data_IF_416062974725
#
_entry.id   IF_416062974725
#
_cell.length_a   1.000
_cell.length_b   1.000
_cell.length_c   1.000
_cell.angle_alpha   90.00
_cell.angle_beta   90.00
_cell.angle_gamma   90.00
#
_symmetry.space_group_name_H-M   'P 1'
#
loop_
_entity.id
_entity.type
_entity.pdbx_description
1 polymer ?
#
# COMPACT_ATOMS: atom_id res chain seq x y z
N UNK A 1 57.20 -15.23 0.95
CA UNK A 1 55.72 -15.68 0.34
C UNK A 1 54.36 -15.36 1.29
N UNK A 2 53.60 -15.09 0.32
CA UNK A 2 52.46 -15.37 0.32
C UNK A 2 51.67 -14.65 1.73
N UNK A 3 51.20 -14.07 1.52
CA UNK A 3 50.24 -12.88 1.99
C UNK A 3 48.99 -13.65 1.30
N UNK A 4 47.98 -13.99 2.49
CA UNK A 4 46.62 -14.83 2.06
C UNK A 4 45.69 -13.38 1.86
N UNK A 5 44.80 -13.93 1.19
CA UNK A 5 43.94 -12.87 0.37
C UNK A 5 42.81 -12.38 1.59
N UNK A 6 42.53 -10.92 1.39
CA UNK A 6 41.87 -10.48 2.12
C UNK A 6 40.73 -11.09 2.54
N UNK A 7 39.78 -11.11 3.41
CA UNK A 7 38.46 -11.26 3.84
C UNK A 7 37.96 -9.42 3.12
N UNK A 8 37.41 -9.43 2.23
CA UNK A 8 36.70 -8.41 1.49
C UNK A 8 35.99 -8.09 2.93
N UNK A 9 35.86 -7.07 3.69
CA UNK A 9 34.64 -6.49 4.22
C UNK A 9 33.84 -6.27 2.95
N UNK A 10 32.50 -6.96 2.74
CA UNK A 10 31.17 -6.53 2.59
C UNK A 10 30.97 -5.00 3.74
N UNK A 11 31.27 -3.85 2.95
CA UNK A 11 30.83 -2.46 3.39
C UNK A 11 29.22 -2.87 3.15
N UNK A 12 28.64 -3.16 4.49
CA UNK A 12 27.05 -3.59 5.17
C UNK A 12 26.47 -1.64 4.40
N UNK A 13 26.81 -1.31 3.52
CA UNK A 13 26.54 -0.28 2.73
C UNK A 13 24.91 -0.13 3.74
N UNK A 14 24.57 0.55 4.75
CA UNK A 14 23.24 1.77 4.84
C UNK A 14 22.14 1.41 4.31
N UNK A 15 21.12 1.05 4.87
CA UNK A 15 19.64 1.52 4.09
C UNK A 15 19.16 1.88 3.33
N UNK A 16 18.78 1.49 1.46
CA UNK A 16 18.73 1.42 0.44
C UNK A 16 17.21 1.66 0.11
N UNK A 17 16.92 1.61 1.27
CA UNK A 17 15.05 1.86 1.10
C UNK A 17 14.49 2.78 1.32
N UNK A 18 13.75 3.74 0.69
CA UNK A 18 12.79 5.09 1.82
C UNK A 18 10.96 4.68 1.31
N UNK A 19 10.55 4.21 2.56
CA UNK A 19 9.15 4.00 2.57
C UNK A 19 8.65 5.33 2.46
N UNK A 20 8.27 6.25 1.03
CA UNK A 20 7.52 7.17 1.37
C UNK A 20 6.16 7.17 1.48
N UNK A 21 5.44 7.32 2.90
CA UNK A 21 4.74 6.87 3.51
C UNK A 21 4.18 7.52 4.91
N UNK A 22 3.25 8.04 4.98
CA UNK A 22 2.84 8.64 6.72
C UNK A 22 1.90 7.15 6.99
N UNK A 23 1.03 6.14 6.16
CA UNK A 23 0.59 5.26 6.34
C UNK A 23 1.19 4.47 7.84
N UNK A 24 1.05 4.18 8.76
CA UNK A 24 1.25 3.45 9.84
C UNK A 24 1.26 1.67 9.25
N UNK A 25 0.25 1.73 8.74
CA UNK A 25 -0.24 0.13 8.12
C UNK A 25 0.20 -0.39 6.93
N UNK A 26 1.48 0.72 6.10
CA UNK A 26 2.24 0.43 5.34
C UNK A 26 3.49 -0.20 6.05
N UNK A 27 3.46 0.52 6.94
CA UNK A 27 5.09 0.52 7.94
C UNK A 27 4.80 -0.65 8.40
N UNK A 28 3.81 -1.13 8.68
CA UNK A 28 3.95 -2.57 9.23
C UNK A 28 4.21 -3.81 8.21
N UNK A 29 3.33 -3.51 7.38
CA UNK A 29 2.82 -4.25 6.49
C UNK A 29 4.39 -4.80 5.72
N UNK A 30 5.38 -3.62 5.59
CA UNK A 30 6.72 -3.44 4.89
C UNK A 30 7.40 -4.28 5.43
N UNK A 31 7.55 -4.65 6.69
CA UNK A 31 8.53 -5.67 8.04
C UNK A 31 8.23 -6.95 7.39
N UNK A 32 7.26 -7.58 6.91
CA UNK A 32 7.30 -8.39 6.33
C UNK A 32 8.01 -8.92 5.28
N UNK A 33 9.05 -8.16 4.77
CA UNK A 33 9.82 -8.51 4.01
C UNK A 33 11.22 -8.69 4.38
N UNK A 34 11.60 -8.35 5.33
CA UNK A 34 12.52 -8.31 6.18
C UNK A 34 13.65 -8.11 5.91
N UNK A 35 13.54 -6.65 5.20
CA UNK A 35 14.32 -5.31 4.67
C UNK A 35 14.60 -4.48 5.46
N UNK A 36 15.39 -3.78 5.52
CA UNK A 36 15.87 -2.32 6.68
C UNK A 36 15.20 -1.53 5.30
N UNK A 37 14.35 -0.55 5.86
CA UNK A 37 13.86 0.54 5.23
C UNK A 37 13.91 1.78 6.29
N UNK A 38 13.63 2.74 5.61
CA UNK A 38 12.99 3.88 6.69
C UNK A 38 12.02 4.47 6.35
N UNK A 39 11.19 5.73 6.53
CA UNK A 39 10.00 6.43 6.51
C UNK A 39 10.29 7.81 5.89
N UNK A 40 9.72 8.40 4.90
CA UNK A 40 9.35 9.89 5.02
C UNK A 40 7.82 10.38 4.92
N UNK A 41 7.34 11.20 5.32
CA UNK A 41 5.93 11.38 4.58
C UNK A 41 6.62 12.98 3.62
N UNK A 42 5.29 12.50 2.70
CA UNK A 42 5.49 13.58 1.37
C UNK A 42 4.15 14.14 2.15
N UNK A 43 3.75 15.72 1.88
CA UNK A 43 2.69 16.47 1.89
C UNK A 43 2.47 16.54 0.46
N UNK A 44 1.29 15.87 0.30
CA UNK A 44 1.09 16.22 -1.14
C UNK A 44 -0.90 16.40 -0.63
N UNK A 45 -1.12 17.22 -1.57
CA UNK A 45 -2.85 17.68 -1.63
C UNK A 45 -3.03 16.29 -2.42
N UNK A 46 -3.60 15.43 -2.40
CA UNK A 46 -3.61 14.11 -2.66
C UNK A 46 -5.48 14.11 -3.95
N UNK A 47 -6.48 15.36 -3.24
CA UNK A 47 -7.72 15.39 -3.61
C UNK A 47 -7.54 16.59 -4.79
N UNK A 48 -6.18 17.87 -4.73
CA UNK A 48 -6.28 18.51 -5.81
C UNK A 48 -5.57 17.51 -7.15
N UNK A 49 -4.89 16.83 -6.91
CA UNK A 49 -4.13 15.62 -7.85
C UNK A 49 -5.05 15.35 -8.31
N UNK A 50 -5.97 14.47 -8.10
CA UNK A 50 -6.94 13.62 -8.35
C UNK A 50 -7.80 14.13 -9.74
N UNK A 51 -8.42 15.83 -9.76
CA UNK A 51 -9.20 16.19 -9.98
C UNK A 51 -8.12 16.28 -11.57
N UNK A 52 -6.85 16.10 -11.42
CA UNK A 52 -6.38 16.59 -12.57
C UNK A 52 -6.54 15.22 -13.62
N UNK A 53 -6.99 14.13 -13.06
CA UNK A 53 -6.64 12.22 -13.60
C UNK A 53 -8.11 12.42 -15.01
N UNK A 54 -7.71 11.52 -15.91
CA UNK A 54 -8.84 11.69 -17.19
C UNK A 54 -8.86 10.07 -17.37
N UNK A 55 -8.27 9.10 -17.01
CA UNK A 55 -8.23 7.86 -17.28
C UNK A 55 -9.31 6.80 -16.84
N UNK A 56 -9.00 5.69 -16.56
CA UNK A 56 -10.02 4.49 -16.16
C UNK A 56 -9.86 4.59 -14.54
N UNK A 57 -10.86 4.70 -13.65
CA UNK A 57 -10.71 5.00 -12.38
C UNK A 57 -10.05 3.97 -11.62
N UNK A 58 -9.78 2.85 -11.98
CA UNK A 58 -8.64 1.43 -11.39
C UNK A 58 -7.54 2.12 -11.63
N UNK A 59 -6.78 3.09 -12.26
CA UNK A 59 -5.91 3.58 -12.42
C UNK A 59 -5.40 4.46 -11.79
N UNK A 60 -6.25 4.95 -11.32
CA UNK A 60 -6.15 6.33 -10.59
C UNK A 60 -5.07 6.19 -9.37
N UNK A 61 -5.56 5.17 -8.77
CA UNK A 61 -4.56 4.68 -7.45
C UNK A 61 -2.58 4.57 -7.95
N UNK A 62 -2.35 3.88 -9.19
CA UNK A 62 -1.57 3.30 -9.43
C UNK A 62 -0.58 5.01 -10.10
N UNK A 63 -1.65 6.31 -10.72
CA UNK A 63 -1.09 7.41 -10.92
C UNK A 63 -1.02 7.91 -9.66
N UNK A 64 -1.72 8.23 -8.95
CA UNK A 64 -1.34 8.79 -7.48
C UNK A 64 -0.25 8.18 -7.11
N UNK A 65 0.26 7.01 -6.68
CA UNK A 65 1.31 6.82 -6.66
C UNK A 65 2.27 6.86 -7.36
N UNK A 66 2.50 7.43 -8.57
CA UNK A 66 3.60 7.96 -9.33
C UNK A 66 4.18 9.10 -8.98
N UNK A 67 2.95 9.76 -8.96
CA UNK A 67 2.93 11.32 -8.68
C UNK A 67 3.65 11.87 -7.47
N UNK A 68 2.99 10.42 -5.96
CA UNK A 68 4.03 10.57 -4.95
C UNK A 68 5.40 10.31 -5.45
N UNK A 69 5.87 9.38 -5.58
CA UNK A 69 6.83 8.95 -6.21
C UNK A 69 8.09 10.47 -6.55
N UNK A 70 6.99 10.68 -7.64
CA UNK A 70 8.02 12.02 -8.24
C UNK A 70 8.44 13.11 -6.89
N UNK A 71 7.10 13.37 -6.56
CA UNK A 71 7.32 14.57 -5.25
C UNK A 71 8.49 13.60 -3.99
N UNK A 72 8.07 12.58 -3.80
CA UNK A 72 9.47 11.96 -2.38
C UNK A 72 10.88 11.81 -3.57
N UNK A 73 11.28 11.87 -4.36
CA UNK A 73 12.40 12.35 -5.04
C UNK A 73 13.08 13.38 -4.57
N UNK A 74 12.39 14.59 -4.33
CA UNK A 74 12.41 15.81 -4.19
C UNK A 74 13.25 15.71 -2.37
N UNK A 75 12.82 14.50 -1.83
CA UNK A 75 13.34 14.56 -0.44
C UNK A 75 14.27 14.72 -0.38
N UNK A 76 15.41 14.64 0.76
CA UNK A 76 16.68 14.79 1.10
C UNK A 76 16.77 13.16 1.75
N UNK A 77 15.97 12.61 2.43
CA UNK A 77 15.90 11.62 2.81
C UNK A 77 15.78 10.28 1.73
N UNK A 78 15.53 10.98 0.24
CA UNK A 78 15.37 9.31 -1.20
C UNK A 78 16.98 9.75 -1.76
N UNK A 79 17.41 10.66 -1.53
CA UNK A 79 18.96 10.77 -1.99
C UNK A 79 19.76 9.07 -1.69
N UNK A 80 20.19 8.82 -3.25
CA UNK A 80 20.84 7.66 -2.75
C UNK A 80 19.86 6.38 -2.45
N UNK A 81 18.53 6.58 -2.36
CA UNK A 81 17.63 5.30 -1.86
C UNK A 81 16.59 5.04 -3.01
N UNK A 82 16.06 3.85 -3.13
CA UNK A 82 15.21 3.00 -3.58
C UNK A 82 13.28 3.62 -2.86
N UNK A 83 12.82 4.66 -3.83
CA UNK A 83 11.72 5.07 -3.02
C UNK A 83 10.88 4.18 -3.19
N UNK A 84 9.42 3.76 -2.29
CA UNK A 84 8.41 3.16 -2.58
C UNK A 84 7.58 4.06 -2.16
N UNK A 85 6.27 4.20 -2.66
CA UNK A 85 5.11 5.16 -2.90
C UNK A 85 3.87 4.24 -2.94
N UNK A 86 2.49 4.50 -2.24
CA UNK A 86 1.21 3.68 -2.49
C UNK A 86 0.06 4.56 -2.38
N UNK A 87 -0.51 4.62 -3.23
CA UNK A 87 -1.75 4.65 -3.24
C UNK A 87 -2.51 3.75 -3.21
N UNK A 88 -4.07 4.07 -2.39
CA UNK A 88 -5.32 3.31 -2.10
C UNK A 88 -6.49 3.57 -2.11
N UNK A 89 -7.59 3.44 -3.46
CA UNK A 89 -8.73 4.14 -3.30
C UNK A 89 -9.52 2.70 -3.30
N UNK A 90 -10.72 2.89 -2.66
CA UNK A 90 -11.92 2.73 -2.71
C UNK A 90 -12.98 3.43 -3.93
N UNK A 91 -13.44 1.93 -4.67
CA UNK A 91 -14.21 1.77 -5.78
C UNK A 91 -15.46 1.71 -6.02
N UNK A 92 -16.69 2.21 -5.16
CA UNK A 92 -18.18 1.87 -5.24
C UNK A 92 -18.85 2.38 -6.49
N UNK A 93 -19.51 1.27 -7.56
CA UNK A 93 -20.27 1.73 -8.77
C UNK A 93 -18.80 2.22 -9.70
N UNK A 94 -19.17 3.39 -10.13
CA UNK A 94 -18.28 4.53 -10.65
C UNK A 94 -17.95 5.96 -10.27
N UNK A 95 -17.88 5.67 -8.82
CA UNK A 95 -17.68 6.78 -7.83
C UNK A 95 -16.02 6.08 -7.01
N UNK A 96 -14.91 6.81 -6.87
CA UNK A 96 -14.01 6.69 -5.81
C UNK A 96 -14.68 7.34 -4.29
N UNK A 97 -14.72 6.46 -3.56
CA UNK A 97 -15.04 6.80 -2.39
C UNK A 97 -13.66 7.14 -1.60
N UNK A 98 -13.11 9.02 -1.17
CA UNK A 98 -12.28 9.26 -0.29
C UNK A 98 -12.61 8.99 1.23
N UNK A 99 -11.57 10.07 1.75
CA UNK A 99 -11.34 10.03 2.77
C UNK A 99 -12.86 10.08 3.35
N UNK A 100 -13.50 10.22 4.49
CA UNK A 100 -14.38 10.81 5.36
C UNK A 100 -14.10 11.85 5.59
N UNK A 101 -14.93 13.21 5.33
CA UNK A 101 -15.20 14.67 5.70
C UNK A 101 -15.08 15.50 6.86
N UNK A 102 -16.13 14.42 7.59
CA UNK A 102 -16.45 14.37 9.21
C UNK A 102 -17.09 13.33 9.29
N UNK A 103 -17.66 13.03 10.37
CA UNK A 103 -18.07 11.70 11.17
C UNK A 103 -19.26 11.65 10.02
N UNK A 104 -20.23 12.84 9.37
CA UNK A 104 -21.51 12.39 8.85
C UNK A 104 -21.59 11.52 8.03
N UNK A 105 -20.33 11.88 6.94
CA UNK A 105 -19.78 11.77 5.76
C UNK A 105 -19.23 10.50 6.18
N UNK A 106 -18.64 9.83 6.98
CA UNK A 106 -18.53 8.33 7.54
C UNK A 106 -19.20 7.71 7.74
N UNK A 107 -20.31 8.30 7.83
CA UNK A 107 -21.83 7.15 8.14
C UNK A 107 -22.02 7.11 6.77
N UNK A 108 -22.13 8.04 5.99
CA UNK A 108 -23.07 7.71 4.40
C UNK A 108 -22.31 6.94 3.68
N UNK A 109 -20.78 7.42 3.88
CA UNK A 109 -19.81 5.96 2.94
C UNK A 109 -20.29 4.88 3.43
N UNK A 110 -20.37 4.47 4.90
CA UNK A 110 -20.43 2.97 5.44
C UNK A 110 -21.91 2.61 5.22
N UNK A 111 -23.14 3.32 5.22
CA UNK A 111 -24.19 3.16 4.69
C UNK A 111 -24.37 2.63 3.18
N UNK A 112 -23.73 3.50 2.34
CA UNK A 112 -23.53 2.99 0.65
C UNK A 112 -22.99 1.63 0.73
N UNK A 113 -21.87 1.14 1.19
CA UNK A 113 -21.16 0.05 1.10
C UNK A 113 -21.54 -1.27 1.98
N UNK A 114 -22.85 -1.02 2.73
CA UNK A 114 -23.25 -2.09 3.48
C UNK A 114 -23.89 -2.95 2.60
N UNK A 115 -23.45 -4.41 2.80
CA UNK A 115 -23.84 -5.57 2.10
C UNK A 115 -23.86 -5.32 0.42
N UNK A 116 -22.70 -4.47 0.69
CA UNK A 116 -22.33 -4.46 -1.37
C UNK A 116 -20.94 -4.74 -1.56
N UNK A 117 -20.76 -5.50 -2.88
CA UNK A 117 -19.26 -5.58 -3.49
C UNK A 117 -19.07 -4.15 -3.68
N UNK A 118 -18.10 -3.22 -3.29
CA UNK A 118 -16.74 -2.98 -4.24
C UNK A 118 -15.28 -3.10 -4.12
N UNK A 119 -14.87 -2.22 -4.87
CA UNK A 119 -13.33 -2.65 -5.33
C UNK A 119 -12.35 -1.81 -4.78
N UNK A 120 -11.04 -2.56 -4.21
CA UNK A 120 -9.64 -1.94 -3.42
C UNK A 120 -8.94 -1.76 -4.30
N UNK A 121 -8.64 -0.88 -4.57
CA UNK A 121 -7.26 -0.57 -5.83
C UNK A 121 -6.00 -0.04 -4.96
N UNK A 122 -5.14 -0.66 -5.05
CA UNK A 122 -4.36 0.13 -4.65
C UNK A 122 -3.00 -0.23 -5.50
N UNK A 123 -2.50 1.14 -5.90
CA UNK A 123 -0.84 1.51 -6.73
C UNK A 123 -0.10 1.64 -6.15
N UNK A 124 1.24 0.91 -6.63
CA UNK A 124 2.84 0.96 -5.78
C UNK A 124 3.34 1.85 -7.20
N UNK A 125 4.35 2.55 -6.48
CA UNK A 125 5.20 2.98 -7.30
C UNK A 125 6.19 2.61 -6.74
N UNK A 126 7.43 2.30 -7.28
CA UNK A 126 8.77 2.15 -7.17
C UNK A 126 10.26 2.70 -8.36
N UNK A 127 10.76 3.47 -7.59
CA UNK A 127 11.95 4.55 -8.21
C UNK A 127 13.29 4.43 -7.68
N UNK A 128 14.01 3.78 -8.34
CA UNK A 128 15.46 3.85 -7.95
C UNK A 128 16.31 3.63 -9.07
N UNK A 129 18.04 3.11 -8.54
CA UNK A 129 18.49 3.47 -10.01
C UNK A 129 18.97 1.83 -10.68
N UNK A 130 18.81 1.67 -11.94
CA UNK A 130 18.92 0.48 -13.18
C UNK A 130 20.11 1.26 -14.23
N UNK A 131 21.55 0.89 -13.48
CA UNK A 131 22.74 1.06 -14.82
C UNK A 131 22.85 2.17 -14.77
N UNK A 132 22.62 2.85 -13.24
CA UNK A 132 22.97 4.42 -12.90
C UNK A 132 22.10 5.22 -13.39
N UNK A 133 20.90 4.58 -13.55
CA UNK A 133 20.18 5.50 -14.12
C UNK A 133 18.92 5.78 -13.57
N UNK A 134 18.60 6.73 -12.70
CA UNK A 134 17.03 6.58 -12.30
C UNK A 134 15.69 6.06 -13.23
N UNK A 135 15.25 5.03 -12.33
CA UNK A 135 13.84 4.49 -13.19
C UNK A 135 12.74 4.21 -12.04
N UNK A 136 11.66 4.70 -12.59
CA UNK A 136 10.49 4.60 -12.20
C UNK A 136 9.79 3.12 -12.90
N UNK A 137 8.68 2.17 -11.66
CA UNK A 137 8.50 1.20 -12.34
C UNK A 137 6.98 1.53 -11.25
N UNK A 138 5.79 0.68 -11.76
CA UNK A 138 4.64 0.66 -11.06
C UNK A 138 3.65 -0.22 -11.79
N UNK A 139 3.01 -0.46 -10.63
CA UNK A 139 1.40 -1.91 -10.76
C UNK A 139 0.49 -1.37 -9.89
N UNK A 140 -0.67 -1.78 -10.07
CA UNK A 140 -1.80 -1.82 -9.26
C UNK A 140 -2.45 -3.37 -8.54
N UNK A 141 -3.35 -3.53 -7.78
CA UNK A 141 -3.62 -4.87 -7.27
C UNK A 141 -5.23 -4.24 -7.22
N UNK A 142 -6.16 -4.60 -7.77
CA UNK A 142 -7.62 -4.63 -7.97
C UNK A 142 -8.22 -6.14 -6.52
N UNK A 143 -8.95 -5.49 -5.44
CA UNK A 143 -9.54 -6.49 -4.34
C UNK A 143 -11.39 -6.42 -4.80
N UNK A 144 -11.97 -7.12 -5.65
CA UNK A 144 -12.98 -7.29 -4.81
C UNK A 144 -13.44 -7.26 -3.13
N UNK A 145 -14.07 -6.71 -2.77
CA UNK A 145 -14.41 -7.03 -1.29
C UNK A 145 -16.15 -6.50 -0.74
N UNK A 146 -16.98 -7.91 -0.50
CA UNK A 146 -18.07 -7.57 0.09
C UNK A 146 -18.29 -7.20 1.55
N UNK A 147 -19.21 -6.45 1.66
CA UNK A 147 -19.36 -5.44 3.44
C UNK A 147 -20.89 -6.53 3.63
N UNK A 148 -20.02 -6.71 5.31
CA UNK A 148 -21.28 -7.17 6.15
C UNK A 148 -22.26 -6.29 5.84
N UNK A 149 -24.03 -7.19 6.56
CA UNK A 149 -24.74 -6.04 6.78
C UNK A 149 -24.81 -5.58 8.53
N UNK A 150 -23.91 -4.75 8.62
CA UNK A 150 -23.66 -4.04 10.21
C UNK A 150 -25.05 -3.27 10.18
N UNK A 151 -25.16 -3.14 11.38
CA UNK A 151 -26.33 -2.32 12.18
C UNK A 151 -25.62 -0.43 12.46
N UNK A 152 -26.67 0.18 12.31
CA UNK A 152 -26.59 1.42 12.69
C UNK A 152 -25.61 1.63 14.11
N UNK A 153 -25.77 0.64 14.90
CA UNK A 153 -25.09 0.63 16.33
C UNK A 153 -23.95 0.40 16.29
N UNK A 154 -23.10 -0.31 15.27
CA UNK A 154 -21.78 -0.86 14.78
C UNK A 154 -21.43 0.19 14.23
N UNK A 155 -21.71 0.89 13.39
CA UNK A 155 -21.57 2.59 12.52
C UNK A 155 -21.23 3.14 13.13
N UNK A 156 -22.30 3.66 14.23
CA UNK A 156 -22.04 4.62 15.33
C UNK A 156 -20.99 4.26 16.59
N UNK A 157 -20.80 3.11 16.85
CA UNK A 157 -19.70 2.77 17.84
C UNK A 157 -18.26 2.89 16.77
N UNK A 158 -18.22 2.74 15.70
CA UNK A 158 -17.47 2.42 15.01
C UNK A 158 -16.23 3.68 14.43
N UNK A 159 -17.66 4.77 14.12
CA UNK A 159 -17.37 6.15 14.04
C UNK A 159 -16.62 7.01 15.52
N UNK A 160 -17.37 6.70 16.70
CA UNK A 160 -16.83 7.28 17.64
C UNK A 160 -15.40 6.67 18.38
N UNK A 161 -14.89 5.55 17.32
CA UNK A 161 -13.36 5.23 17.93
C UNK A 161 -12.06 6.39 17.05
N UNK A 162 -13.04 7.22 16.00
CA UNK A 162 -12.04 8.13 14.90
C UNK A 162 -11.37 6.94 14.48
N UNK A 163 -11.17 6.04 13.95
CA UNK A 163 -10.45 4.88 13.22
C UNK A 163 -11.02 5.39 11.48
N UNK A 164 -12.39 5.45 11.38
CA UNK A 164 -12.44 5.78 9.91
C UNK A 164 -12.21 6.84 9.13
N UNK A 165 -11.76 8.19 9.80
CA UNK A 165 -11.57 9.07 9.15
C UNK A 165 -10.02 9.17 8.75
N UNK A 166 -9.38 8.37 8.72
CA UNK A 166 -8.24 7.94 7.85
C UNK A 166 -8.09 7.33 6.68
N UNK A 167 -9.18 6.79 6.52
CA UNK A 167 -9.05 5.66 5.32
C UNK A 167 -10.06 5.45 4.47
N UNK A 168 -9.68 5.58 2.96
CA UNK A 168 -10.64 5.40 1.91
C UNK A 168 -11.66 4.80 2.12
N UNK A 169 -13.37 4.84 2.21
CA UNK A 169 -14.50 4.75 2.07
C UNK A 169 -14.91 4.27 3.46
N UNK A 170 -14.32 5.18 4.42
CA UNK A 170 -14.70 5.24 5.90
C UNK A 170 -14.37 4.01 6.68
N UNK A 171 -13.79 2.80 6.75
CA UNK A 171 -13.02 1.39 6.92
C UNK A 171 -11.87 0.85 6.55
N UNK A 172 -12.01 0.06 7.66
CA UNK A 172 -10.16 -0.53 7.96
C UNK A 172 -10.86 -1.87 8.45
N UNK A 173 -10.54 -2.77 7.28
CA UNK A 173 -10.36 -4.39 7.32
C UNK A 173 -9.88 -4.78 8.45
N UNK A 174 -9.14 -4.26 9.22
CA UNK A 174 -8.31 -4.76 10.35
C UNK A 174 -8.92 -4.27 11.88
N UNK A 175 -10.23 -3.46 11.67
CA UNK A 175 -10.19 -2.92 13.11
C UNK A 175 -11.15 -4.20 13.63
N UNK A 176 -10.85 -4.69 15.00
CA UNK A 176 -11.21 -5.80 15.71
C UNK A 176 -12.48 -6.26 16.19
N UNK A 177 -13.36 -5.01 16.34
CA UNK A 177 -14.69 -4.78 16.55
C UNK A 177 -15.61 -5.07 15.49
N UNK A 178 -15.24 -3.75 15.01
CA UNK A 178 -15.91 -3.83 13.63
C UNK A 178 -15.87 -4.79 12.56
N UNK A 179 -14.59 -4.84 12.29
CA UNK A 179 -14.73 -6.31 11.39
C UNK A 179 -15.65 -6.06 10.20
N UNK A 180 -15.67 -4.64 8.80
CA UNK A 180 -16.55 -4.64 8.05
C UNK A 180 -16.58 -5.43 6.98
N UNK A 181 -16.10 -6.41 6.82
CA UNK A 181 -16.36 -7.04 5.45
C UNK A 181 -16.89 -8.93 5.94
N UNK A 182 -17.59 -9.24 5.07
CA UNK A 182 -17.96 -10.80 5.11
C UNK A 182 -16.76 -11.44 4.30
N UNK A 183 -16.58 -10.71 2.73
CA UNK A 183 -15.52 -11.78 2.15
C UNK A 183 -14.69 -10.40 1.27
N UNK A 184 -13.83 -11.77 1.26
CA UNK A 184 -12.39 -10.51 0.08
C UNK A 184 -11.95 -11.41 -0.88
N UNK A 185 -12.13 -11.22 -2.00
CA UNK A 185 -11.88 -12.14 -3.37
C UNK A 185 -10.47 -11.28 -3.99
N UNK A 186 -9.24 -12.23 -3.32
CA UNK A 186 -8.38 -11.54 -3.77
C UNK A 186 -7.07 -11.16 -2.62
N UNK A 187 -6.38 -10.27 -2.93
CA UNK A 187 -5.19 -9.93 -1.37
C UNK A 187 -5.50 -9.26 -0.62
N UNK A 188 -5.49 -9.63 0.59
CA UNK A 188 -6.02 -8.83 2.02
C UNK A 188 -5.59 -7.77 2.06
N UNK A 189 -3.79 -8.06 1.68
CA UNK A 189 -2.81 -6.76 1.79
C UNK A 189 -2.79 -5.79 0.94
N UNK A 190 -3.66 -5.96 -0.17
CA UNK A 190 -4.15 -5.36 -0.81
C UNK A 190 -5.09 -3.85 -0.18
N UNK A 191 -6.23 -4.66 0.64
CA UNK A 191 -7.10 -4.05 0.89
C UNK A 191 -6.83 -3.37 2.41
N UNK A 192 -5.55 -3.83 3.46
CA UNK A 192 -4.94 -2.69 4.20
C UNK A 192 -4.17 -1.86 3.65
N UNK A 193 -3.64 -1.90 2.52
CA UNK A 193 -3.34 -1.01 1.83
C UNK A 193 -2.08 -1.03 1.14
N UNK A 194 -1.52 -2.19 1.14
CA UNK A 194 -0.13 -2.12 0.65
C UNK A 194 0.31 -4.06 0.06
N UNK A 195 -0.26 -4.06 -1.04
CA UNK A 195 -0.09 -5.65 -1.86
C UNK A 195 1.47 -5.81 -1.62
N UNK A 196 1.73 -6.86 -1.17
CA UNK A 196 3.15 -7.53 -1.17
C UNK A 196 3.48 -8.15 -2.21
N UNK A 197 2.58 -8.82 -3.35
CA UNK A 197 2.92 -9.68 -3.99
C UNK A 197 3.44 -8.72 -5.03
N UNK A 198 2.84 -7.76 -5.36
CA UNK A 198 2.79 -6.55 -6.40
C UNK A 198 4.14 -5.89 -5.79
N UNK A 199 4.34 -5.61 -4.69
CA UNK A 199 5.57 -4.63 -4.47
C UNK A 199 6.98 -5.62 -4.74
N UNK A 200 6.85 -7.05 -4.74
CA UNK A 200 8.24 -7.89 -4.09
C UNK A 200 8.36 -7.58 -6.04
N UNK A 201 7.21 -8.34 -6.98
CA UNK A 201 8.30 -7.97 -8.58
C UNK A 201 8.56 -6.50 -8.29
N UNK A 202 7.90 -5.55 -8.35
CA UNK A 202 8.81 -4.15 -8.48
C UNK A 202 9.58 -4.13 -8.00
N UNK A 203 10.54 -4.70 -7.05
CA UNK A 203 11.39 -4.46 -6.27
C UNK A 203 12.63 -5.15 -6.51
N UNK A 204 12.17 -6.46 -7.28
CA UNK A 204 13.06 -7.38 -7.94
C UNK A 204 13.63 -6.88 -9.41
N UNK A 205 12.51 -5.90 -10.02
CA UNK A 205 13.48 -5.15 -11.26
C UNK A 205 14.40 -4.05 -11.08
N UNK A 206 14.87 -4.34 -9.54
CA UNK A 206 15.81 -3.40 -8.87
C UNK A 206 17.20 -4.12 -8.03
N UNK A 207 16.78 -5.16 -8.16
CA UNK A 207 17.49 -6.30 -7.52
C UNK A 207 17.45 -6.51 -6.43
N UNK A 208 16.29 -5.97 -5.96
CA UNK A 208 15.99 -5.74 -4.09
C UNK A 208 14.89 -7.00 -4.03
N UNK A 209 15.05 -7.78 -3.27
CA UNK A 209 14.67 -9.11 -2.76
C UNK A 209 14.38 -9.17 -1.34
N UNK A 210 13.13 -9.85 -0.87
CA UNK A 210 13.52 -10.49 0.70
C UNK A 210 14.23 -10.80 1.08
N UNK A 211 14.57 -10.81 2.58
CA UNK A 211 15.45 -11.29 2.76
C UNK A 211 15.41 -12.54 3.49
N UNK A 212 14.06 -13.06 3.38
CA UNK A 212 13.92 -14.55 3.81
C UNK A 212 13.83 -15.08 2.55
N UNK A 213 15.20 -15.11 1.32
CA UNK A 213 15.69 -15.99 0.18
C UNK A 213 15.90 -17.55 0.87
N UNK A 214 15.18 -18.58 0.85
CA UNK A 214 15.38 -19.73 0.79
C UNK A 214 14.32 -20.61 0.73
N UNK A 215 13.17 -20.06 1.35
CA UNK A 215 12.05 -21.11 1.16
C UNK A 215 11.47 -20.38 -0.26
N UNK A 216 11.32 -21.43 -1.08
CA UNK A 216 10.97 -22.03 -1.75
C UNK A 216 8.88 -20.87 -1.50
N UNK A 217 8.49 -20.35 -2.98
CA UNK A 217 7.30 -19.84 -3.09
C UNK A 217 6.58 -21.10 -3.73
N UNK A 218 6.32 -21.57 -2.60
CA UNK A 218 5.71 -22.72 -3.39
C UNK A 218 4.37 -22.37 -3.94
N UNK A 219 3.74 -23.26 -4.85
CA UNK A 219 2.13 -22.98 -5.26
C UNK A 219 1.08 -23.26 -4.03
N UNK A 220 0.74 -22.38 -3.33
CA UNK A 220 -0.03 -22.31 -2.22
C UNK A 220 -0.65 -21.13 -1.60
N UNK A 221 -1.31 -21.11 -0.54
CA UNK A 221 -2.16 -19.76 0.00
C UNK A 221 -1.10 -18.77 0.14
N UNK A 222 -1.06 -17.25 -0.32
CA UNK A 222 -0.30 -15.94 0.11
C UNK A 222 0.98 -16.13 0.95
N UNK A 223 1.76 -16.20 0.21
CA UNK A 223 3.26 -16.52 1.63
C UNK A 223 3.09 -14.65 2.79
N UNK A 224 2.49 -14.09 1.68
CA UNK A 224 2.43 -12.74 3.02
C UNK A 224 1.35 -12.75 4.09
N UNK A 225 0.06 -13.24 3.69
CA UNK A 225 -1.02 -13.36 4.50
C UNK A 225 -1.61 -14.45 4.30
N UNK A 226 -2.08 -15.20 5.62
CA UNK A 226 -3.14 -16.29 5.32
C UNK A 226 -4.50 -15.73 4.87
N UNK A 227 -4.71 -14.31 5.32
CA UNK A 227 -6.40 -14.26 4.51
C UNK A 227 -6.60 -13.45 3.43
N UNK A 228 -5.14 -13.39 2.43
CA UNK A 228 -5.62 -13.79 1.35
C UNK A 228 -6.09 -14.96 0.48
N UNK A 229 -6.70 -14.70 -0.45
CA UNK A 229 -7.48 -15.34 -1.26
C UNK A 229 -7.23 -15.13 -2.41
N UNK A 230 -5.93 -15.73 -2.66
CA UNK A 230 -5.21 -15.70 -4.29
C UNK A 230 -5.43 -17.14 -4.86
#
# INVERSE_FOLDING_TARGET
MRRGPGAEQFMTSSLPLLLASASPRRRQIMTLLGLDFTTAATSTDEEAIADNFRGPLEELAQWLAKRKAAAALALPEAQGRTVITADTTVLLDEQVLGKPRNKAHARELLLALRGRWHHVVTGIAVSGLIDGKRKMRSASCITPVLMRRYDEAEIAAYIATGDPMDKAGAYGIQHPKFQPTETIDGCYLNVVGLPVCVLVDLLAEFDIYPAKRGQNIEVGPCPWSARCQI
#
